data_IF_327196912703
#
_entry.id   IF_327196912703
#
_cell.length_a   1.000
_cell.length_b   1.000
_cell.length_c   1.000
_cell.angle_alpha   90.00
_cell.angle_beta   90.00
_cell.angle_gamma   90.00
#
_symmetry.space_group_name_H-M   'P 1'
#
loop_
_entity.id
_entity.type
_entity.pdbx_description
1 polymer ?
#
# COMPACT_ATOMS: atom_id res chain seq x y z
N UNK A 1 1.35 -2.77 -14.16
CA UNK A 1 2.59 -1.70 -15.02
C UNK A 1 2.29 -0.88 -14.02
N UNK A 2 1.40 0.28 -13.62
CA UNK A 2 2.16 0.93 -12.25
C UNK A 2 3.05 1.14 -11.28
N UNK A 3 3.03 -0.12 -10.80
CA UNK A 3 3.61 -0.48 -9.59
C UNK A 3 4.80 -0.96 -9.79
N UNK A 4 5.25 -1.53 -11.41
CA UNK A 4 6.52 -1.25 -11.76
C UNK A 4 7.36 -0.10 -12.23
N UNK A 5 6.26 0.76 -12.91
CA UNK A 5 6.84 1.97 -13.28
C UNK A 5 7.14 3.23 -11.72
N UNK A 6 6.20 3.11 -10.86
CA UNK A 6 6.81 3.55 -9.37
C UNK A 6 7.94 2.96 -8.95
N UNK A 7 8.13 1.46 -9.00
CA UNK A 7 8.97 1.11 -8.60
C UNK A 7 10.50 1.58 -8.94
N UNK A 8 10.35 1.72 -10.73
CA UNK A 8 11.52 1.92 -11.31
C UNK A 8 11.88 3.81 -11.00
N UNK A 9 10.70 4.27 -10.65
CA UNK A 9 10.49 5.78 -10.40
C UNK A 9 11.61 6.23 -9.10
N UNK A 10 11.04 5.51 -8.14
CA UNK A 10 11.54 5.63 -6.70
C UNK A 10 13.13 5.03 -6.12
N UNK A 11 13.32 3.65 -7.04
CA UNK A 11 14.62 3.45 -6.96
C UNK A 11 15.96 4.33 -7.46
N UNK A 12 15.36 4.62 -9.12
CA UNK A 12 16.30 5.44 -9.83
C UNK A 12 16.71 6.75 -9.09
N UNK A 13 15.49 7.38 -8.48
CA UNK A 13 16.21 8.78 -7.39
C UNK A 13 16.71 8.28 -6.22
N UNK A 14 17.00 6.98 -5.72
CA UNK A 14 18.06 6.44 -4.45
C UNK A 14 16.81 6.08 -3.74
N UNK A 15 15.75 6.10 -3.82
CA UNK A 15 14.80 5.90 -2.65
C UNK A 15 14.35 4.09 -2.75
N UNK A 16 14.42 3.46 -1.57
CA UNK A 16 14.30 2.15 -1.77
C UNK A 16 12.71 1.66 -1.63
N UNK A 17 12.35 0.92 -2.41
CA UNK A 17 11.03 0.65 -2.47
C UNK A 17 10.61 -0.77 -1.84
N UNK A 18 9.82 -0.83 -0.71
CA UNK A 18 9.23 -2.07 -0.20
C UNK A 18 7.91 -2.55 -0.80
N UNK A 19 7.81 -3.50 -1.60
CA UNK A 19 6.67 -4.35 -2.00
C UNK A 19 5.67 -5.06 -1.03
N UNK A 20 4.83 -4.64 -0.80
CA UNK A 20 3.43 -5.20 0.13
C UNK A 20 2.43 -6.35 -1.09
N UNK A 21 2.87 -5.62 -2.07
CA UNK A 21 1.92 -6.56 -3.10
C UNK A 21 0.17 -6.27 -3.08
N UNK A 22 -0.27 -7.45 -3.50
CA UNK A 22 -1.92 -7.48 -3.60
C UNK A 22 -2.46 -7.08 -1.90
N UNK A 23 -2.73 -5.89 -1.21
CA UNK A 23 -3.06 -5.42 0.08
C UNK A 23 -4.00 -4.69 -0.24
N UNK A 24 -4.69 -4.23 1.41
CA UNK A 24 -6.11 -2.83 1.26
C UNK A 24 -4.74 -1.77 1.82
N UNK A 25 -5.59 -0.86 1.51
CA UNK A 25 -5.41 0.30 1.86
C UNK A 25 -4.69 0.92 3.33
N UNK A 26 -5.70 0.44 3.96
CA UNK A 26 -5.44 0.24 5.63
C UNK A 26 -4.02 -0.59 6.28
N UNK A 27 -3.85 -1.78 5.42
CA UNK A 27 -2.18 -2.15 5.53
C UNK A 27 -1.47 -1.63 5.30
N UNK A 28 -1.72 -0.80 4.23
CA UNK A 28 -0.52 0.03 3.53
C UNK A 28 -0.46 1.62 4.68
N UNK A 29 -1.36 1.87 5.36
CA UNK A 29 -1.27 3.05 6.11
C UNK A 29 -0.57 2.15 8.02
N UNK A 30 -0.88 1.37 8.25
CA UNK A 30 -0.40 0.71 9.14
C UNK A 30 1.01 0.39 9.15
N UNK A 31 0.83 -0.23 7.71
CA UNK A 31 2.70 -0.28 8.25
C UNK A 31 3.32 0.68 7.87
N UNK A 32 3.16 2.10 6.94
CA UNK A 32 3.85 3.04 6.74
C UNK A 32 4.07 3.74 8.68
N UNK A 33 3.09 3.69 9.13
CA UNK A 33 3.37 4.40 10.60
C UNK A 33 4.05 3.36 11.27
N UNK A 34 4.11 2.03 11.38
CA UNK A 34 4.79 0.84 12.55
C UNK A 34 5.81 0.67 11.81
N UNK A 35 6.43 0.79 10.87
CA UNK A 35 7.66 0.45 10.43
C UNK A 35 8.74 1.64 9.92
N UNK A 36 8.17 3.11 10.27
CA UNK A 36 8.66 4.06 9.90
C UNK A 36 9.12 4.33 8.90
N UNK A 37 8.48 4.16 7.21
CA UNK A 37 8.21 4.52 6.36
C UNK A 37 8.10 6.02 6.42
N UNK A 38 8.88 6.72 4.94
CA UNK A 38 8.63 8.36 4.65
C UNK A 38 7.09 8.71 3.98
N UNK A 39 7.14 7.36 3.35
CA UNK A 39 5.25 7.27 2.52
C UNK A 39 4.93 5.93 2.08
N UNK A 40 3.84 5.96 2.35
CA UNK A 40 2.78 4.59 1.45
C UNK A 40 2.30 5.27 0.31
N UNK A 41 2.21 4.05 -0.90
CA UNK A 41 1.82 3.91 -2.19
C UNK A 41 0.43 3.32 -2.19
N UNK A 42 -0.48 3.44 -2.43
CA UNK A 42 -1.66 2.42 -2.69
C UNK A 42 -2.15 2.98 -4.20
N UNK A 43 -2.18 1.68 -4.93
CA UNK A 43 -2.59 1.80 -6.64
C UNK A 43 -3.74 1.33 -5.96
N UNK A 44 -5.09 1.92 -6.12
CA UNK A 44 -6.40 1.76 -6.09
C UNK A 44 -7.89 2.85 -6.54
N UNK A 45 -8.17 2.11 -7.46
CA UNK A 45 -9.62 3.03 -7.79
C UNK A 45 -10.52 3.19 -6.79
N UNK A 46 -10.26 2.53 -5.76
CA UNK A 46 -11.56 2.02 -4.98
C UNK A 46 -12.86 1.23 -5.11
N UNK A 47 -13.58 1.57 -5.63
CA UNK A 47 -15.12 1.02 -5.92
C UNK A 47 -15.24 0.97 -7.06
N UNK A 48 -14.53 1.98 -8.11
CA UNK A 48 -14.64 1.98 -9.27
C UNK A 48 -14.55 0.39 -10.17
N UNK A 49 -14.99 0.75 -11.38
CA UNK A 49 -14.71 -0.58 -12.44
C UNK A 49 -13.51 -0.81 -12.57
N UNK A 50 -12.90 -2.26 -12.74
CA UNK A 50 -11.52 -2.67 -12.84
C UNK A 50 -10.55 -2.09 -13.22
N UNK A 51 -11.15 -1.16 -14.81
CA UNK A 51 -10.21 -0.58 -15.64
C UNK A 51 -9.51 0.51 -15.06
N UNK A 52 -10.15 1.01 -14.50
CA UNK A 52 -9.90 2.32 -13.16
C UNK A 52 -9.12 2.05 -12.26
N UNK A 53 -7.96 3.03 -12.36
CA UNK A 53 -6.71 3.07 -11.97
C UNK A 53 -6.61 4.28 -10.85
N UNK A 54 -6.24 4.05 -9.84
CA UNK A 54 -5.81 5.53 -8.78
C UNK A 54 -4.71 5.64 -8.07
N UNK A 55 -3.76 6.45 -7.70
CA UNK A 55 -2.67 6.54 -6.79
C UNK A 55 -2.94 7.33 -5.69
N UNK A 56 -2.81 6.39 -4.26
CA UNK A 56 -3.08 7.64 -3.32
C UNK A 56 -1.49 7.60 -2.09
N UNK A 57 -1.48 8.54 -1.88
CA UNK A 57 -0.22 8.85 -1.30
C UNK A 57 -0.67 8.89 0.20
N UNK A 58 0.17 8.17 1.45
CA UNK A 58 -0.16 7.98 2.92
C UNK A 58 1.22 8.31 3.43
N UNK A 59 0.97 9.59 4.45
CA UNK A 59 1.99 9.88 5.10
C UNK A 59 2.89 8.65 6.05
N UNK A 60 3.90 8.97 6.56
CA UNK A 60 4.75 8.65 8.16
C UNK A 60 3.61 8.27 8.92
N UNK A 61 2.49 8.83 9.14
CA UNK A 61 1.69 8.71 10.38
C UNK A 61 0.70 7.67 9.93
N UNK A 62 0.59 7.38 8.43
CA UNK A 62 -0.68 6.41 8.14
C UNK A 62 -2.11 7.35 7.49
N UNK A 63 -1.65 8.44 7.31
CA UNK A 63 -2.94 9.29 7.02
C UNK A 63 -2.87 9.65 5.64
N UNK A 64 -3.86 10.37 5.09
CA UNK A 64 -3.87 10.60 3.13
C UNK A 64 -2.71 12.13 3.78
N UNK A 65 -1.82 11.67 2.68
CA UNK A 65 -0.81 13.22 2.30
C UNK A 65 -1.67 14.30 2.31
N UNK A 66 -1.37 15.12 3.08
CA UNK A 66 -1.69 16.23 3.05
C UNK A 66 -2.04 17.13 1.88
N UNK A 67 -3.07 17.57 1.22
CA UNK A 67 -3.28 18.30 0.04
C UNK A 67 -2.58 19.14 -0.69
N UNK A 68 -1.64 19.62 0.13
CA UNK A 68 -0.51 20.77 -0.12
C UNK A 68 0.52 20.20 -1.08
N UNK A 69 1.03 18.91 -0.49
CA UNK A 69 1.87 18.22 -0.46
C UNK A 69 1.48 17.42 -2.01
N UNK A 70 0.42 17.08 -2.04
CA UNK A 70 -0.21 16.16 -3.44
C UNK A 70 -0.29 17.82 -4.50
N UNK A 71 -0.49 18.34 -4.16
CA UNK A 71 -0.25 19.42 -5.60
C UNK A 71 0.80 19.91 -5.73
N UNK A 72 1.71 19.76 -4.67
CA UNK A 72 3.34 19.92 -4.91
C UNK A 72 3.83 18.84 -6.28
N UNK A 73 3.37 17.93 -5.85
CA UNK A 73 3.85 16.42 -6.85
C UNK A 73 3.22 16.87 -8.05
N UNK A 74 1.74 17.67 -8.29
CA UNK A 74 1.12 17.41 -9.49
C UNK A 74 1.78 18.42 -10.13
N UNK A 75 1.48 19.63 -9.97
CA UNK A 75 2.54 20.90 -10.19
C UNK A 75 4.07 20.86 -10.86
N UNK A 76 4.78 19.71 -9.61
CA UNK A 76 5.91 19.13 -10.50
C UNK A 76 6.22 18.24 -11.59
N UNK A 77 4.80 17.61 -11.43
CA UNK A 77 4.61 16.26 -12.82
C UNK A 77 4.60 17.31 -14.01
N UNK A 78 3.36 18.09 -14.01
CA UNK A 78 2.57 19.57 -14.90
C UNK A 78 3.94 20.20 -15.65
N UNK A 79 5.48 20.19 -14.57
CA UNK A 79 6.59 21.24 -15.25
C UNK A 79 6.16 22.60 -14.60
N UNK A 80 5.42 22.76 -13.64
CA UNK A 80 5.07 24.46 -13.01
C UNK A 80 5.66 24.59 -12.16
N UNK A 81 6.48 23.29 -10.87
CA UNK A 81 7.01 23.82 -10.18
C UNK A 81 8.44 23.01 -10.07
N UNK A 82 9.36 24.05 -9.48
CA UNK A 82 10.69 23.44 -9.53
C UNK A 82 10.48 23.56 -8.26
N UNK A 83 10.63 22.43 -7.52
CA UNK A 83 10.44 21.72 -5.90
C UNK A 83 11.91 21.94 -5.44
N UNK A 84 13.18 21.83 -6.18
CA UNK A 84 14.31 22.01 -5.85
C UNK A 84 14.67 23.14 -6.64
N UNK A 85 16.08 23.32 -6.04
CA UNK A 85 16.75 24.83 -6.27
C UNK A 85 16.94 25.10 -7.88
N UNK A 86 16.72 26.19 -8.39
CA UNK A 86 16.58 26.52 -9.85
C UNK A 86 17.70 25.80 -10.90
N UNK A 87 18.22 24.96 -10.65
CA UNK A 87 19.53 24.41 -11.28
C UNK A 87 19.11 23.38 -11.70
N UNK A 88 17.52 22.24 -10.52
CA UNK A 88 17.52 21.14 -11.31
C UNK A 88 16.05 21.11 -12.20
N UNK A 89 16.54 21.05 -13.48
CA UNK A 89 15.59 20.86 -14.43
C UNK A 89 14.39 19.57 -14.64
N UNK A 90 15.26 18.06 -13.88
CA UNK A 90 15.47 17.28 -14.60
C UNK A 90 15.24 16.61 -12.97
N UNK A 91 14.57 15.17 -12.56
CA UNK A 91 14.64 14.46 -11.89
C UNK A 91 16.12 14.00 -11.40
N UNK A 92 16.53 14.04 -9.93
CA UNK A 92 18.14 13.65 -9.56
C UNK A 92 17.98 12.27 -9.69
N UNK A 93 18.63 11.73 -10.73
CA UNK A 93 19.12 10.16 -10.96
C UNK A 93 19.95 10.37 -10.11
N UNK A 94 19.94 8.94 -8.86
CA UNK A 94 20.87 8.13 -8.27
C UNK A 94 21.91 7.69 -9.06
N UNK A 95 22.73 7.72 -8.63
CA UNK A 95 24.48 6.71 -9.10
C UNK A 95 24.86 5.71 -8.61
N UNK A 96 25.38 4.50 -9.14
CA UNK A 96 26.07 3.97 -8.55
C UNK A 96 25.47 3.35 -7.22
N UNK A 97 25.99 3.18 -6.08
CA UNK A 97 25.61 2.64 -4.40
C UNK A 97 24.46 3.36 -4.24
N UNK A 98 24.37 4.65 -4.95
CA UNK A 98 22.90 5.41 -4.08
C UNK A 98 21.49 5.06 -4.99
N UNK A 99 21.43 4.29 -5.76
CA UNK A 99 20.39 3.66 -6.86
C UNK A 99 19.72 2.70 -5.56
N UNK A 100 18.37 3.24 -5.34
CA UNK A 100 17.57 2.22 -4.53
C UNK A 100 17.08 1.09 -4.87
N UNK A 101 17.14 0.47 -3.94
CA UNK A 101 16.77 -1.06 -4.00
C UNK A 101 15.27 -1.33 -4.08
N UNK A 102 14.95 -2.66 -4.37
CA UNK A 102 13.24 -3.60 -4.64
C UNK A 102 13.22 -4.38 -3.36
N UNK A 103 12.57 -4.30 -2.17
CA UNK A 103 12.48 -5.31 -1.42
C UNK A 103 11.26 -5.69 -1.71
N UNK A 104 10.68 -7.32 -1.50
CA UNK A 104 9.74 -8.03 -1.40
C UNK A 104 9.12 -7.83 0.28
N UNK A 105 8.54 -7.06 0.23
CA UNK A 105 8.22 -6.72 1.92
C UNK A 105 6.53 -7.80 2.71
N UNK A 106 6.71 -9.37 2.38
CA UNK A 106 5.37 -9.65 2.88
C UNK A 106 5.26 -9.73 4.33
N UNK A 107 7.12 -9.99 5.04
CA UNK A 107 6.52 -9.63 6.74
C UNK A 107 5.60 -8.35 6.86
N UNK A 108 5.84 -6.87 5.65
CA UNK A 108 4.55 -6.10 6.84
C UNK A 108 3.01 -6.40 6.78
N UNK A 109 2.93 -6.99 5.61
CA UNK A 109 1.78 -7.70 5.12
C UNK A 109 1.18 -8.90 6.74
N UNK A 110 2.24 -9.34 6.77
CA UNK A 110 1.83 -10.76 7.83
C UNK A 110 1.51 -9.34 9.36
N UNK A 111 2.44 -8.60 9.57
CA UNK A 111 2.63 -8.01 10.35
C UNK A 111 1.44 -7.23 10.46
N UNK A 112 0.32 -6.57 9.26
CA UNK A 112 -0.78 -6.27 10.10
C UNK A 112 -2.09 -7.09 10.27
N UNK A 113 -1.85 -8.21 9.41
CA UNK A 113 -3.02 -9.25 9.99
C UNK A 113 -2.35 -9.65 11.22
N UNK A 114 -1.44 -9.75 11.79
CA UNK A 114 -1.04 -10.28 13.60
C UNK A 114 -1.40 -8.89 14.10
N UNK A 115 -1.48 -7.85 13.76
CA UNK A 115 -2.08 -6.66 14.47
C UNK A 115 -3.60 -6.92 14.21
N UNK A 116 -4.24 -7.09 12.96
CA UNK A 116 -5.55 -7.60 13.17
C UNK A 116 -5.86 -8.48 14.05
N UNK A 117 -5.49 -9.42 14.35
CA UNK A 117 -5.44 -10.64 15.14
C UNK A 117 -5.96 -10.21 16.57
N UNK A 118 -4.50 -9.49 17.15
CA UNK A 118 -4.47 -8.63 18.21
C UNK A 118 -5.47 -7.49 18.66
N UNK A 119 -6.25 -7.39 18.02
CA UNK A 119 -7.21 -7.09 18.48
C UNK A 119 -8.74 -7.44 18.91
N UNK A 120 -8.55 -8.70 18.71
CA UNK A 120 -9.45 -9.94 18.74
C UNK A 120 -9.31 -10.21 20.33
N UNK A 121 -9.66 -10.07 21.30
CA UNK A 121 -10.63 -10.10 22.97
C UNK A 121 -10.92 -11.20 23.00
N UNK A 122 -11.79 -11.81 21.98
CA UNK A 122 -12.65 -13.05 22.58
C UNK A 122 -12.03 -13.88 21.52
N UNK A 123 -12.33 -15.12 21.77
CA UNK A 123 -12.07 -16.63 20.68
C UNK A 123 -13.75 -16.59 19.87
N UNK A 124 -12.95 -16.36 18.56
CA UNK A 124 -14.18 -17.02 17.43
C UNK A 124 -15.04 -18.56 17.60
N UNK A 125 -14.34 -19.41 18.35
CA UNK A 125 -14.85 -21.09 18.70
C UNK A 125 -15.86 -21.13 18.29
N UNK A 126 -16.72 -22.08 17.45
CA UNK A 126 -18.05 -22.21 17.21
C UNK A 126 -18.29 -21.27 16.54
N UNK A 127 -18.06 -20.11 15.99
CA UNK A 127 -19.05 -19.23 15.64
C UNK A 127 -18.70 -19.00 13.67
N UNK A 128 -19.44 -19.55 13.05
CA UNK A 128 -19.55 -19.23 11.83
C UNK A 128 -19.62 -18.15 11.08
N UNK A 129 -18.65 -17.19 10.16
CA UNK A 129 -18.57 -16.18 9.55
C UNK A 129 -18.46 -16.73 8.00
N UNK A 130 -19.43 -15.72 7.29
CA UNK A 130 -19.73 -15.72 5.93
C UNK A 130 -18.72 -14.37 5.55
N UNK A 131 -17.76 -14.78 4.81
CA UNK A 131 -16.91 -13.52 4.26
C UNK A 131 -17.18 -12.91 2.74
N UNK A 132 -17.51 -12.01 2.19
CA UNK A 132 -17.89 -11.90 0.99
C UNK A 132 -16.63 -10.54 0.28
N UNK A 133 -15.90 -11.46 0.01
CA UNK A 133 -14.41 -11.00 -0.23
C UNK A 133 -14.82 -9.80 -1.85
N UNK A 134 -16.04 -9.28 -2.29
CA UNK A 134 -16.09 -9.19 -3.39
C UNK A 134 -15.11 -8.78 -4.42
N UNK A 135 -14.43 -9.49 -4.16
CA UNK A 135 -13.20 -10.29 -5.85
C UNK A 135 -12.15 -9.29 -5.65
N UNK A 136 -12.18 -8.63 -4.31
CA UNK A 136 -11.00 -7.61 -3.67
C UNK A 136 -9.99 -7.91 -2.96
N UNK A 137 -9.16 -6.92 -2.72
CA UNK A 137 -7.71 -7.41 -1.83
C UNK A 137 -7.90 -7.71 -0.66
N UNK A 138 -9.04 -7.79 -0.11
CA UNK A 138 -9.50 -8.37 1.32
C UNK A 138 -9.31 -9.56 1.66
N UNK A 139 -9.35 -10.19 0.19
CA UNK A 139 -9.92 -11.76 0.61
C UNK A 139 -8.57 -12.51 1.05
N UNK A 140 -7.53 -12.30 1.33
CA UNK A 140 -6.35 -12.92 1.82
C UNK A 140 -6.30 -12.79 3.45
N UNK A 141 -6.47 -11.30 3.59
CA UNK A 141 -6.18 -10.92 5.17
C UNK A 141 -7.26 -11.38 5.75
N UNK A 142 -9.07 -11.00 5.47
CA UNK A 142 -10.03 -11.24 5.75
C UNK A 142 -9.79 -12.64 6.73
N UNK A 143 -10.40 -14.19 5.63
CA UNK A 143 -10.30 -15.30 5.85
C UNK A 143 -9.00 -15.46 6.92
N UNK A 144 -7.59 -14.73 6.62
CA UNK A 144 -6.46 -15.54 7.49
C UNK A 144 -6.88 -14.79 9.27
N UNK A 145 -7.01 -13.92 8.96
CA UNK A 145 -7.52 -13.25 10.91
C UNK A 145 -8.95 -13.98 11.04
N UNK A 146 -9.82 -14.48 10.92
CA UNK A 146 -11.01 -14.89 11.32
C UNK A 146 -10.48 -16.49 11.73
N UNK A 147 -9.80 -17.30 10.82
CA UNK A 147 -9.29 -18.27 11.09
C UNK A 147 -7.96 -18.18 11.92
N UNK A 148 -7.05 -17.36 12.12
CA UNK A 148 -6.29 -17.44 13.39
C UNK A 148 -7.32 -16.96 14.76
N UNK A 149 -8.51 -16.36 14.63
CA UNK A 149 -9.11 -16.25 16.23
C UNK A 149 -10.40 -17.29 16.16
N UNK A 150 -10.12 -18.08 15.36
CA UNK A 150 -10.53 -19.89 15.64
C UNK A 150 -12.65 -20.01 15.27
N UNK A 151 -13.01 -18.93 14.23
CA UNK A 151 -13.85 -18.62 13.10
C UNK A 151 -13.87 -19.84 12.41
N UNK A 152 -14.99 -21.05 12.57
CA UNK A 152 -15.20 -21.79 11.00
C UNK A 152 -15.60 -20.84 9.91
N UNK A 153 -14.59 -20.16 8.86
CA UNK A 153 -14.78 -19.41 7.85
C UNK A 153 -15.51 -20.12 6.34
N UNK A 154 -16.56 -19.27 5.90
CA UNK A 154 -16.82 -19.20 4.62
C UNK A 154 -16.63 -18.30 3.57
N UNK A 155 -16.01 -17.88 3.17
CA UNK A 155 -15.81 -16.99 1.89
C UNK A 155 -16.36 -17.61 0.46
N UNK A 156 -16.67 -16.29 0.08
CA UNK A 156 -17.10 -16.07 -1.35
C UNK A 156 -16.71 -14.81 -2.01
N UNK A 157 -16.62 -14.57 -3.83
CA UNK A 157 -15.80 -13.63 -4.07
C UNK A 157 -14.38 -13.75 -3.74
N UNK A 158 -13.71 -14.51 -3.44
CA UNK A 158 -12.11 -14.56 -3.20
C UNK A 158 -11.58 -14.30 -4.51
N UNK A 159 -11.80 -14.70 -5.29
CA UNK A 159 -10.76 -14.29 -6.60
C UNK A 159 -10.96 -13.15 -7.55
N UNK A 160 -9.57 -12.20 -7.27
CA UNK A 160 -9.88 -10.99 -7.49
C UNK A 160 -9.65 -11.47 -9.38
N UNK A 161 -10.62 -11.81 -10.35
CA UNK A 161 -10.59 -11.71 -11.85
C UNK A 161 -10.04 -10.40 -12.48
N UNK A 162 -8.92 -10.22 -13.33
CA UNK A 162 -9.20 -9.42 -14.51
C UNK A 162 -9.50 -9.76 -15.52
#
# INVERSE_FOLDING_TARGET
MFEYSLIAGLTASGEDAYLLHVTTTPSVAYIARVDDFDCGIMISASHNPYYDNGIKLIDCYGEKMPEEILLLVEDYIDGKLHVFDKDWPELPFAHREHIGCMVDYVTGRNRYMGYLISLGIYSFKGVKVGLDCANGSSWNIAKSVFDALGADTYVINAQPTV
#
